data_IF_532425985773
#
_entry.id   IF_532425985773
#
_cell.length_a   1.000
_cell.length_b   1.000
_cell.length_c   1.000
_cell.angle_alpha   90.00
_cell.angle_beta   90.00
_cell.angle_gamma   90.00
#
_symmetry.space_group_name_H-M   'P 1'
#
loop_
_entity.id
_entity.type
_entity.pdbx_description
1 polymer ?
#
# COMPACT_ATOMS: atom_id res chain seq x y z
N UNK A 1 18.22 12.53 1.14
CA UNK A 1 19.00 11.43 1.33
C UNK A 1 19.56 11.66 -0.42
N UNK A 2 20.93 11.15 -0.72
CA UNK A 2 21.48 10.91 -1.75
C UNK A 2 21.08 11.92 -3.01
N UNK A 3 21.25 13.01 -2.52
CA UNK A 3 20.67 14.17 -3.51
C UNK A 3 19.19 14.59 -3.49
N UNK A 4 18.33 13.66 -3.08
CA UNK A 4 17.18 13.91 -3.08
C UNK A 4 16.48 14.73 -1.87
N UNK A 5 15.38 15.67 -2.26
CA UNK A 5 14.76 15.72 -0.83
C UNK A 5 13.82 14.94 -0.58
N UNK A 6 13.42 15.00 1.01
CA UNK A 6 12.64 14.11 0.89
C UNK A 6 11.81 14.53 2.40
N UNK A 7 11.00 14.21 2.26
CA UNK A 7 10.02 15.20 3.67
C UNK A 7 9.12 13.44 3.71
N UNK A 8 9.53 13.13 4.73
CA UNK A 8 9.41 12.09 5.65
C UNK A 8 8.29 12.14 6.81
N UNK A 9 6.91 11.45 6.91
CA UNK A 9 6.04 11.95 8.13
C UNK A 9 5.63 10.24 8.14
N UNK A 10 4.74 10.08 9.73
CA UNK A 10 4.38 9.03 9.99
C UNK A 10 2.71 9.77 9.91
N UNK A 11 1.56 8.61 9.08
CA UNK A 11 0.62 8.60 9.05
C UNK A 11 0.00 8.20 10.01
N UNK A 12 -1.52 8.48 10.58
CA UNK A 12 -1.99 7.41 11.70
C UNK A 12 -2.86 6.34 10.47
N UNK A 13 -3.71 5.44 11.66
CA UNK A 13 -3.74 4.66 11.35
C UNK A 13 -5.30 4.53 10.34
N UNK A 14 -6.31 4.64 9.43
CA UNK A 14 -7.11 4.48 8.37
C UNK A 14 -7.05 5.58 7.30
N UNK A 15 -7.91 5.77 6.89
CA UNK A 15 -8.51 6.08 5.36
C UNK A 15 -8.46 7.42 5.34
N UNK A 16 -8.90 8.25 6.46
CA UNK A 16 -9.07 9.59 6.70
C UNK A 16 -7.76 10.25 6.98
N UNK A 17 -6.74 9.38 7.98
CA UNK A 17 -5.33 9.95 8.49
C UNK A 17 -4.96 9.61 7.33
N UNK A 18 -4.88 8.78 6.31
CA UNK A 18 -4.06 8.87 5.38
C UNK A 18 -3.92 9.86 4.49
N UNK A 19 -5.55 9.96 3.92
CA UNK A 19 -5.84 11.22 2.83
C UNK A 19 -5.19 12.34 3.58
N UNK A 20 -5.73 12.80 4.72
CA UNK A 20 -5.47 14.38 5.12
C UNK A 20 -3.23 14.41 4.92
N UNK A 21 -3.09 13.19 5.56
CA UNK A 21 -1.38 13.35 5.43
C UNK A 21 -0.97 13.67 3.61
N UNK A 22 -1.79 12.82 3.06
CA UNK A 22 -1.18 12.68 1.98
C UNK A 22 -1.77 14.48 1.07
N UNK A 23 -2.65 14.76 1.35
CA UNK A 23 -3.11 16.04 0.97
C UNK A 23 -2.32 17.42 1.77
N UNK A 24 -1.65 17.11 2.89
CA UNK A 24 -0.40 17.93 3.68
C UNK A 24 0.08 18.02 2.69
N UNK A 25 1.05 16.77 2.23
CA UNK A 25 2.15 16.42 1.65
C UNK A 25 2.10 17.25 0.22
N UNK A 26 1.18 17.48 -0.79
CA UNK A 26 0.72 17.80 -1.74
C UNK A 26 0.71 19.37 -1.46
N UNK A 27 -0.05 19.36 -0.93
CA UNK A 27 -0.86 21.28 -0.59
C UNK A 27 0.59 21.72 -0.05
N UNK A 28 1.16 21.69 0.96
CA UNK A 28 2.07 22.53 1.87
C UNK A 28 3.39 21.92 1.72
N UNK A 29 4.08 20.72 0.82
CA UNK A 29 5.32 20.46 0.61
C UNK A 29 5.35 20.33 -0.93
N UNK A 30 4.56 20.54 -1.39
CA UNK A 30 4.82 20.43 -2.97
C UNK A 30 5.35 18.88 -3.69
N UNK A 31 5.25 17.95 -3.09
CA UNK A 31 5.87 17.23 -3.53
C UNK A 31 5.61 16.27 -4.80
N UNK A 32 6.30 16.01 -5.42
CA UNK A 32 6.65 15.63 -6.79
C UNK A 32 6.22 13.81 -6.96
N UNK A 33 6.41 13.36 -6.05
CA UNK A 33 5.57 11.58 -5.89
C UNK A 33 5.69 11.46 -4.05
N UNK A 34 4.63 10.37 -4.03
CA UNK A 34 4.41 9.86 -2.82
C UNK A 34 4.65 8.19 -2.77
N UNK A 35 5.37 8.25 -1.93
CA UNK A 35 5.83 6.59 -1.55
C UNK A 35 5.52 6.31 -0.28
N UNK A 36 4.17 5.54 -0.07
CA UNK A 36 4.07 4.76 1.14
C UNK A 36 4.92 3.14 1.33
N UNK A 37 5.45 3.67 2.54
CA UNK A 37 5.68 1.92 3.26
C UNK A 37 4.83 1.95 4.55
N UNK A 38 3.99 0.74 4.31
CA UNK A 38 3.17 0.43 5.72
C UNK A 38 3.14 -1.02 5.96
N UNK A 39 2.56 -1.61 6.89
CA UNK A 39 2.17 -2.96 7.14
C UNK A 39 0.96 -3.56 6.70
N UNK A 40 0.70 -5.03 6.44
CA UNK A 40 -0.52 -5.71 5.98
C UNK A 40 -0.87 -6.78 6.06
N UNK A 41 -2.08 -7.26 6.12
CA UNK A 41 -1.95 -8.68 6.01
C UNK A 41 -2.20 -9.45 5.16
N UNK A 42 -1.69 -10.24 5.13
CA UNK A 42 -1.64 -11.38 3.59
C UNK A 42 -3.02 -12.05 3.52
N UNK A 43 -3.28 -11.63 2.27
CA UNK A 43 -4.66 -12.56 1.46
C UNK A 43 -4.58 -13.47 0.55
N UNK A 44 -3.33 -13.32 0.15
CA UNK A 44 -2.74 -14.78 -0.91
C UNK A 44 -2.26 -14.84 0.29
N UNK A 45 -2.64 -16.86 -0.28
CA UNK A 45 -1.75 -17.91 0.73
C UNK A 45 -0.45 -18.33 1.05
N UNK A 46 0.21 -17.36 0.06
CA UNK A 46 1.43 -17.41 -0.53
C UNK A 46 2.28 -16.96 0.26
N UNK A 47 1.91 -15.67 0.95
CA UNK A 47 2.69 -14.48 1.12
C UNK A 47 2.91 -15.03 2.85
N UNK A 48 3.87 -14.68 3.14
CA UNK A 48 4.61 -15.02 4.93
C UNK A 48 4.87 -13.70 5.28
N UNK A 49 4.57 -13.67 6.96
CA UNK A 49 5.08 -12.62 7.47
C UNK A 49 6.79 -12.38 7.14
N UNK A 50 6.87 -10.96 6.72
CA UNK A 50 8.35 -10.17 6.39
C UNK A 50 7.85 -10.30 4.36
N UNK A 51 7.04 -10.87 4.22
CA UNK A 51 6.62 -10.48 2.67
C UNK A 51 6.79 -9.50 2.27
N UNK A 52 7.29 -8.87 1.31
CA UNK A 52 7.03 -7.48 0.13
C UNK A 52 6.07 -7.29 -0.81
N UNK A 53 5.25 -6.99 -0.62
CA UNK A 53 4.31 -6.88 -1.93
C UNK A 53 4.12 -4.86 -2.26
N UNK A 54 4.39 -5.03 -3.45
CA UNK A 54 4.19 -3.59 -4.13
C UNK A 54 3.18 -3.60 -5.07
N UNK A 55 2.34 -2.46 -4.86
CA UNK A 55 0.77 -2.45 -5.42
C UNK A 55 0.99 -2.28 -6.83
N UNK A 56 0.65 -3.10 -7.79
CA UNK A 56 -0.10 -3.13 -8.87
C UNK A 56 -1.51 -2.86 -9.09
N UNK A 57 -2.87 -2.59 -8.30
CA UNK A 57 -3.99 -2.01 -7.98
C UNK A 57 -4.09 -1.89 -6.51
N UNK A 58 -4.58 -0.84 -6.52
CA UNK A 58 -5.33 -0.63 -5.23
C UNK A 58 -6.73 -0.65 -4.73
N UNK A 59 -7.77 -0.74 -4.27
CA UNK A 59 -9.18 -1.13 -4.27
C UNK A 59 -9.45 -0.51 -2.42
N UNK A 60 -10.43 0.20 -2.97
CA UNK A 60 -11.73 0.18 -1.46
C UNK A 60 -12.29 -1.01 -0.84
N UNK A 61 -11.98 -1.88 -0.21
CA UNK A 61 -13.03 -2.89 0.20
C UNK A 61 -14.25 -3.25 0.74
N UNK A 62 -14.22 -1.54 1.56
CA UNK A 62 -15.44 -1.47 2.22
C UNK A 62 -16.06 -0.22 1.94
N UNK A 63 -16.09 0.46 0.35
CA UNK A 63 -16.80 1.95 0.52
C UNK A 63 -17.43 1.28 -1.09
N UNK A 64 -18.65 1.39 -0.78
CA UNK A 64 -19.54 1.65 -1.92
C UNK A 64 -21.48 1.04 -1.50
N UNK A 65 -22.20 1.33 -1.92
CA UNK A 65 -23.48 0.83 -1.86
C UNK A 65 -23.49 -0.73 -1.01
N UNK A 66 -24.03 -1.40 -0.61
CA UNK A 66 -24.19 -2.62 0.48
C UNK A 66 -26.04 -2.77 -0.34
N UNK A 67 -25.47 -3.53 -1.72
CA UNK A 67 -26.48 -4.63 -2.16
C UNK A 67 -25.97 -5.90 -1.68
N UNK A 68 -26.67 -6.95 -1.42
CA UNK A 68 -26.11 -8.15 -1.63
C UNK A 68 -24.81 -8.70 -2.14
N UNK A 69 -24.29 -8.03 -3.13
CA UNK A 69 -23.10 -8.27 -3.74
C UNK A 69 -22.23 -7.01 -3.61
N UNK A 70 -22.23 -5.95 -3.19
CA UNK A 70 -21.90 -4.82 -3.34
C UNK A 70 -21.13 -4.30 -4.23
N UNK A 71 -21.30 -3.13 -5.36
CA UNK A 71 -20.42 -2.68 -6.03
C UNK A 71 -18.50 -2.12 -5.22
N UNK A 72 -17.49 -2.21 -5.96
CA UNK A 72 -16.71 -2.06 -5.49
C UNK A 72 -15.56 -1.43 -5.96
N UNK A 73 -15.25 -0.04 -5.26
CA UNK A 73 -14.41 0.95 -5.95
C UNK A 73 -13.17 0.64 -6.11
N UNK A 74 -12.67 0.32 -7.45
CA UNK A 74 -11.75 0.17 -8.36
C UNK A 74 -11.05 1.67 -8.30
N UNK A 75 -9.71 1.98 -8.13
CA UNK A 75 -9.12 3.21 -8.20
C UNK A 75 -8.39 3.36 -9.74
N UNK A 76 -8.47 4.30 -10.67
CA UNK A 76 -7.74 3.76 -11.86
C UNK A 76 -6.08 3.95 -11.48
N UNK A 77 -4.97 3.54 -12.22
CA UNK A 77 -3.70 3.75 -12.04
C UNK A 77 -3.27 5.14 -11.80
N UNK A 78 -2.35 5.66 -11.19
CA UNK A 78 -2.44 6.85 -10.96
C UNK A 78 -1.44 7.78 -12.09
N UNK A 79 -2.23 8.44 -13.07
CA UNK A 79 -1.68 8.98 -14.13
C UNK A 79 -1.70 8.00 -15.45
N UNK A 80 -2.81 6.84 -14.84
CA UNK A 80 -2.72 5.93 -16.00
C UNK A 80 -1.50 4.96 -16.42
N UNK A 81 -0.44 5.39 -15.52
CA UNK A 81 1.32 4.37 -15.21
C UNK A 81 0.61 3.56 -14.54
N UNK A 82 1.31 1.99 -15.13
CA UNK A 82 1.37 0.86 -14.10
C UNK A 82 2.39 1.09 -13.24
N UNK A 83 2.05 0.39 -11.76
CA UNK A 83 3.11 0.51 -10.31
C UNK A 83 4.37 0.08 -10.45
N UNK A 84 4.52 -0.46 -12.07
CA UNK A 84 6.41 -1.49 -12.39
C UNK A 84 6.68 -0.61 -12.95
N UNK A 85 6.19 0.33 -13.26
CA UNK A 85 6.90 1.76 -14.11
C UNK A 85 6.69 2.96 -12.88
N UNK A 86 5.74 2.66 -12.09
CA UNK A 86 6.66 3.76 -11.12
C UNK A 86 7.41 3.14 -10.16
N UNK A 87 7.64 1.98 -10.20
CA UNK A 87 9.24 1.28 -9.12
C UNK A 87 10.06 0.99 -10.11
N UNK A 88 10.17 1.45 -11.48
CA UNK A 88 11.69 1.67 -12.18
C UNK A 88 12.01 -0.23 -12.44
N UNK A 89 11.10 -1.39 -12.02
CA UNK A 89 11.92 -2.15 -12.02
C UNK A 89 12.52 -2.54 -10.51
N UNK A 90 12.37 -1.66 -9.83
CA UNK A 90 12.99 -2.25 -8.46
C UNK A 90 12.53 -3.37 -7.84
N UNK A 91 11.06 -3.68 -7.72
CA UNK A 91 10.67 -4.52 -7.00
C UNK A 91 10.95 -6.40 -7.57
N UNK A 92 10.76 -6.17 -8.56
CA UNK A 92 11.37 -7.19 -9.60
C UNK A 92 12.91 -8.05 -9.66
N UNK A 93 13.76 -6.56 -9.79
CA UNK A 93 15.07 -6.87 -9.26
C UNK A 93 15.50 -7.50 -7.85
N UNK A 94 14.36 -7.33 -6.84
CA UNK A 94 14.58 -7.95 -5.55
C UNK A 94 13.52 -8.88 -5.43
N UNK A 95 12.62 -9.69 -6.62
CA UNK A 95 11.83 -10.67 -5.77
C UNK A 95 11.11 -10.39 -5.53
N UNK A 96 10.59 -9.01 -5.35
CA UNK A 96 9.26 -8.63 -4.60
C UNK A 96 8.20 -9.23 -5.48
N UNK A 97 6.79 -9.48 -4.67
CA UNK A 97 5.66 -9.54 -5.67
C UNK A 97 5.16 -8.36 -5.95
N UNK A 98 4.25 -7.74 -7.24
CA UNK A 98 3.50 -6.84 -7.44
C UNK A 98 1.71 -7.72 -6.81
N UNK A 99 1.29 -7.19 -6.86
CA UNK A 99 0.07 -7.38 -6.53
C UNK A 99 -1.20 -6.46 -6.27
N UNK A 100 -2.32 -6.50 -6.23
CA UNK A 100 -3.68 -6.41 -5.42
C UNK A 100 -3.64 -5.72 -4.32
N UNK A 101 -3.93 -4.46 -3.74
CA UNK A 101 -3.69 -3.90 -2.34
C UNK A 101 -5.33 -3.35 -1.92
N UNK A 102 -5.85 -4.10 -0.84
CA UNK A 102 -7.24 -4.18 -0.74
C UNK A 102 -6.94 -2.85 0.65
N UNK A 103 -7.63 -1.99 0.74
CA UNK A 103 -7.91 -1.09 1.72
C UNK A 103 -9.13 -0.65 2.27
N UNK A 104 -9.48 -0.96 3.78
CA UNK A 104 -10.50 -0.66 4.41
C UNK A 104 -10.22 0.13 6.28
N UNK A 105 -11.49 0.56 6.09
CA UNK A 105 -11.26 1.25 8.09
C UNK A 105 -11.52 -0.20 8.99
N UNK A 106 -10.74 -0.72 8.75
CA UNK A 106 -11.66 -2.31 9.82
C UNK A 106 -9.93 -3.29 9.52
N UNK A 107 -9.28 -3.68 10.94
CA UNK A 107 -8.74 -4.74 10.86
C UNK A 107 -9.16 -6.16 10.12
N UNK A 108 -8.72 -6.74 9.34
CA UNK A 108 -8.98 -7.87 8.94
C UNK A 108 -8.85 -9.13 9.91
N UNK A 109 -9.75 -9.45 10.56
CA UNK A 109 -8.82 -10.58 11.70
C UNK A 109 -9.70 -12.12 11.70
N UNK A 110 -10.71 -11.90 10.75
CA UNK A 110 -11.39 -13.63 9.57
C UNK A 110 -11.16 -14.29 9.02
N UNK A 111 -10.85 -15.37 9.17
CA UNK A 111 -11.00 -16.36 7.90
C UNK A 111 -11.82 -16.21 6.65
N UNK A 112 -12.88 -15.63 6.99
CA UNK A 112 -14.53 -15.83 6.20
C UNK A 112 -14.22 -14.59 5.18
N UNK A 113 -13.85 -13.62 6.28
CA UNK A 113 -13.55 -12.31 5.23
C UNK A 113 -12.33 -12.20 4.73
N UNK A 114 -11.53 -12.94 4.82
CA UNK A 114 -10.28 -12.61 3.98
C UNK A 114 -10.36 -13.78 2.72
N UNK A 115 -11.03 -14.85 3.48
CA UNK A 115 -11.32 -15.73 1.58
C UNK A 115 -12.31 -15.19 1.06
N UNK A 116 -13.06 -14.43 1.62
CA UNK A 116 -14.23 -13.65 0.50
C UNK A 116 -13.18 -12.49 0.06
N UNK A 117 -12.55 -11.53 0.57
CA UNK A 117 -11.53 -10.59 -0.01
C UNK A 117 -10.74 -11.05 -0.99
N UNK A 118 -10.28 -12.55 -1.01
CA UNK A 118 -9.54 -13.05 -1.57
C UNK A 118 -10.73 -13.66 -3.59
N UNK A 119 -11.15 -14.11 -2.82
CA UNK A 119 -12.07 -15.04 -4.29
C UNK A 119 -12.78 -13.82 -4.50
N UNK A 120 -13.20 -12.13 -4.07
CA UNK A 120 -14.02 -11.42 -4.75
C UNK A 120 -12.89 -10.54 -5.58
N UNK A 121 -11.74 -10.35 -4.77
CA UNK A 121 -10.65 -9.29 -5.73
C UNK A 121 -9.71 -9.81 -6.03
N UNK A 122 -9.35 -11.26 -5.87
CA UNK A 122 -7.63 -11.93 -6.09
C UNK A 122 -6.71 -10.91 -5.79
N UNK A 123 -6.96 -10.42 -4.25
CA UNK A 123 -6.08 -9.44 -3.51
C UNK A 123 -4.96 -10.68 -2.63
N UNK A 124 -4.12 -9.31 -3.16
CA UNK A 124 -2.35 -10.09 -2.43
C UNK A 124 -2.35 -10.05 -0.74
N UNK A 125 -2.83 -8.80 -0.72
CA UNK A 125 -2.87 -7.91 0.94
C UNK A 125 -3.63 -7.11 1.06
N UNK A 126 -4.44 -6.70 2.21
CA UNK A 126 -5.16 -5.28 2.91
C UNK A 126 -4.80 -4.76 3.84
N UNK A 127 -4.54 -3.44 3.50
CA UNK A 127 -3.99 -2.12 4.79
C UNK A 127 -5.34 -1.58 4.95
N UNK A 128 -4.94 -0.17 5.62
CA UNK A 128 -6.05 0.81 5.81
C UNK A 128 -5.92 2.40 5.89
N UNK A 129 -4.69 2.18 4.34
CA UNK A 129 -4.52 3.33 3.88
C UNK A 129 -4.09 3.83 2.62
N UNK A 130 -3.67 2.33 2.01
CA UNK A 130 -3.24 2.89 0.50
C UNK A 130 -4.04 3.63 -0.74
N UNK A 131 -5.13 2.76 -0.69
CA UNK A 131 -6.22 3.27 -1.56
C UNK A 131 -7.17 4.97 -1.26
N UNK A 132 -6.58 5.16 -0.27
CA UNK A 132 -6.95 6.44 0.54
C UNK A 132 -5.95 7.56 -0.07
N UNK A 133 -4.40 7.15 -0.36
CA UNK A 133 -3.63 7.94 -0.61
C UNK A 133 -3.49 8.17 -1.76
N UNK A 134 -3.93 7.07 -2.78
CA UNK A 134 -4.20 7.23 -4.11
C UNK A 134 -5.03 8.06 -4.89
N UNK A 135 -5.80 7.95 -4.13
CA UNK A 135 -6.98 9.37 -4.46
C UNK A 135 -6.81 10.36 -4.59
N UNK A 136 -6.02 10.93 -3.25
CA UNK A 136 -5.66 12.03 -3.37
C UNK A 136 -5.03 12.29 -4.35
N UNK A 137 -3.66 11.52 -4.59
CA UNK A 137 -2.56 11.66 -5.65
C UNK A 137 -3.13 11.79 -6.71
N UNK A 138 -4.37 10.62 -7.12
CA UNK A 138 -5.14 11.13 -8.80
C UNK A 138 -5.57 12.10 -8.41
N UNK A 139 -6.33 13.31 -7.57
CA UNK A 139 -6.82 14.67 -7.55
C UNK A 139 -5.60 15.51 -7.52
N UNK A 140 -4.85 15.47 -7.38
CA UNK A 140 -3.49 16.20 -7.31
C UNK A 140 -2.27 15.99 -8.60
N UNK A 141 -2.81 15.33 -9.37
CA UNK A 141 -1.68 14.68 -10.05
C UNK A 141 -0.41 14.16 -10.02
N UNK A 142 -0.07 13.78 -9.17
CA UNK A 142 0.74 13.34 -8.06
C UNK A 142 1.18 11.86 -8.41
N UNK A 143 2.03 11.13 -8.89
CA UNK A 143 2.56 9.88 -8.90
C UNK A 143 2.87 9.38 -7.56
N UNK A 144 2.18 7.51 -7.04
CA UNK A 144 2.56 7.74 -5.99
C UNK A 144 2.83 5.85 -6.22
N UNK A 145 3.44 5.43 -5.42
CA UNK A 145 3.84 4.14 -5.19
C UNK A 145 3.24 3.42 -3.82
N UNK A 146 3.05 2.41 -3.39
CA UNK A 146 2.39 1.55 -2.61
C UNK A 146 3.67 0.67 -1.96
N UNK A 147 4.15 0.00 -1.08
CA UNK A 147 5.33 -1.23 -0.47
C UNK A 147 4.26 -1.46 0.55
N UNK A 148 3.65 -2.66 0.51
CA UNK A 148 3.38 -3.34 1.75
C UNK A 148 4.43 -4.45 2.35
N UNK A 149 4.45 -4.22 3.77
CA UNK A 149 5.34 -5.70 4.13
C UNK A 149 4.32 -6.66 5.44
N UNK A 150 4.15 -7.54 4.81
CA UNK A 150 2.99 -8.65 5.46
C UNK A 150 3.21 -8.62 6.99
N UNK A 151 2.61 -8.53 7.94
CA UNK A 151 2.55 -8.53 9.78
C UNK A 151 1.90 -9.67 9.71
N UNK A 152 0.65 -10.41 9.23
CA UNK A 152 0.00 -10.89 9.95
C UNK A 152 -0.85 -11.74 8.58
N UNK A 153 -1.49 -13.05 9.11
CA UNK A 153 -1.65 -14.19 7.97
C UNK A 153 -3.62 -13.61 7.69
N UNK A 154 -4.10 -12.18 7.94
CA UNK A 154 -5.59 -11.94 7.77
C UNK A 154 -6.79 -12.71 8.49
N UNK A 155 -6.95 -12.95 9.22
CA UNK A 155 -7.58 -14.46 9.96
C UNK A 155 -7.65 -14.69 11.57
N UNK A 156 -8.28 -15.48 12.02
CA UNK A 156 -8.45 -15.74 13.83
C UNK A 156 -7.16 -15.06 14.31
N UNK A 157 -5.92 -15.37 13.87
CA UNK A 157 -4.79 -15.16 14.60
C UNK A 157 -3.91 -14.17 14.33
N UNK A 158 -4.93 -13.24 13.81
CA UNK A 158 -4.02 -11.80 12.86
C UNK A 158 -3.67 -10.95 13.64
N UNK A 159 -4.61 -10.94 15.20
CA UNK A 159 -3.98 -10.17 16.09
C UNK A 159 -2.66 -10.31 16.77
N UNK A 160 -2.19 -11.58 17.04
CA UNK A 160 -1.43 -12.32 17.98
C UNK A 160 -0.14 -12.34 16.70
N UNK A 161 -0.31 -12.71 15.94
CA UNK A 161 0.55 -12.51 14.60
C UNK A 161 1.62 -11.22 14.08
N UNK A 162 0.41 -10.11 14.48
CA UNK A 162 0.56 -8.59 14.40
C UNK A 162 1.50 -8.58 15.60
N UNK A 163 0.89 -8.52 16.76
CA UNK A 163 1.46 -8.10 18.00
C UNK A 163 2.83 -8.70 18.13
N UNK A 164 3.38 -9.97 17.60
CA UNK A 164 4.60 -10.69 17.90
C UNK A 164 5.40 -10.22 16.47
N UNK A 165 5.39 -9.77 15.40
CA UNK A 165 5.70 -9.22 14.03
C UNK A 165 6.31 -7.71 13.88
N UNK A 166 5.38 -7.18 14.39
CA UNK A 166 5.32 -5.56 14.36
C UNK A 166 6.78 -4.85 14.40
N UNK A 167 7.30 -5.39 15.39
CA UNK A 167 8.78 -4.76 15.76
C UNK A 167 10.38 -5.54 14.35
N UNK A 168 9.82 -6.55 14.02
CA UNK A 168 10.65 -7.82 13.25
C UNK A 168 10.20 -6.61 11.90
N UNK A 169 8.93 -6.31 11.39
CA UNK A 169 8.38 -5.81 10.11
C UNK A 169 8.34 -4.66 9.93
N UNK A 170 8.97 -3.62 11.65
CA UNK A 170 9.43 -2.69 10.91
C UNK A 170 10.27 -2.62 11.12
N UNK A 171 11.44 -3.42 11.20
CA UNK A 171 13.21 -3.38 10.59
C UNK A 171 13.09 -3.46 9.52
N UNK A 172 12.14 -4.39 8.59
CA UNK A 172 12.17 -4.74 7.74
C UNK A 172 11.81 -3.25 6.94
N UNK A 173 10.68 -2.49 7.23
CA UNK A 173 10.05 -1.37 6.57
C UNK A 173 11.78 -0.60 6.36
N UNK A 174 12.57 -0.09 7.35
CA UNK A 174 13.71 0.82 7.25
C UNK A 174 14.87 0.15 6.27
N UNK A 175 14.17 -1.19 5.75
CA UNK A 175 15.43 -1.41 4.84
C UNK A 175 15.21 -1.62 3.48
N UNK A 176 14.03 -1.90 3.36
CA UNK A 176 13.07 -1.72 2.24
C UNK A 176 12.94 -0.57 1.13
N UNK A 177 12.92 0.35 2.60
CA UNK A 177 13.03 2.26 2.65
C UNK A 177 14.48 2.68 1.72
N UNK A 178 15.31 2.07 2.48
CA UNK A 178 16.81 2.73 2.18
C UNK A 178 16.67 2.04 0.51
N UNK A 179 16.64 0.98 0.51
CA UNK A 179 17.03 0.16 -0.64
C UNK A 179 15.94 0.75 -1.46
N UNK A 180 14.76 1.13 -1.60
CA UNK A 180 14.00 1.49 -2.76
C UNK A 180 14.70 3.11 -3.02
N UNK A 181 15.07 3.76 -1.81
CA UNK A 181 16.05 5.39 -2.29
C UNK A 181 17.00 5.14 -2.60
N UNK A 182 17.58 4.04 -2.26
CA UNK A 182 19.29 3.91 -2.99
C UNK A 182 19.04 3.90 -4.67
N UNK A 183 17.83 3.50 -4.99
CA UNK A 183 17.59 2.83 -6.41
C UNK A 183 17.68 3.86 -7.45
N UNK A 184 18.29 4.43 -8.75
CA UNK A 184 18.91 5.44 -9.41
C UNK A 184 17.70 5.81 -10.33
N UNK A 185 16.64 4.35 -10.50
CA UNK A 185 15.93 4.88 -11.87
C UNK A 185 14.62 5.46 -11.78
N UNK A 186 14.47 6.19 -10.73
CA UNK A 186 12.93 6.29 -10.26
C UNK A 186 12.72 7.28 -11.18
N UNK A 187 11.29 7.10 -11.73
CA UNK A 187 11.06 8.38 -13.18
C UNK A 187 10.88 9.40 -12.61
N UNK A 188 11.88 10.47 -13.41
CA UNK A 188 11.36 12.20 -12.94
C UNK A 188 10.35 12.35 -13.70
N UNK A 189 9.47 13.02 -12.82
CA UNK A 189 8.46 13.91 -13.20
C UNK A 189 8.80 15.14 -14.78
N UNK A 190 8.52 14.89 -15.90
CA UNK A 190 8.65 15.97 -16.15
C UNK A 190 7.49 17.03 -16.05
N UNK A 191 8.39 18.16 -16.09
CA UNK A 191 7.74 19.40 -15.72
C UNK A 191 6.71 19.85 -16.71
#
# INVERSE_FOLDING_TARGET
MEGKRVVLVRSPMGKVNNAITAQLLASRFHVDRIVSIGFAGAIDPSLEVGSVVVSERTLQHDFGVTKPYGDVWELPPTLGKPAEAEAGGWASSRGYAYGTILTGDRFVAAKEKRDWLRKKFSASAVDMGAAAIQEVCIQNGIPCLFIRIISDKAGSDARDHFDRSAQSVNYKSVEVLKEFLGHSNLPRRSR
#
